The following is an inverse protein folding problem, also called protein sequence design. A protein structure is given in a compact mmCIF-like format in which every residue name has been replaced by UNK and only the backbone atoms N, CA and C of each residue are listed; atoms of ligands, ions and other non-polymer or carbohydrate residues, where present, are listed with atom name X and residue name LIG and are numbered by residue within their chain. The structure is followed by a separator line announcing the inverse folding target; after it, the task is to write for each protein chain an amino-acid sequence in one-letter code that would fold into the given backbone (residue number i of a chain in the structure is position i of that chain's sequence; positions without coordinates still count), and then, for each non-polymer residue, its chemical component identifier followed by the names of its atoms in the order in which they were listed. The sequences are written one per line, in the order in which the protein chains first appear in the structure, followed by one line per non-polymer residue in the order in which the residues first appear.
data_IF_987148322009
#
_entry.id   IF_987148322009
#
_cell.length_a   1.000
_cell.length_b   1.000
_cell.length_c   1.000
_cell.angle_alpha   90.00
_cell.angle_beta   90.00
_cell.angle_gamma   90.00
#
_symmetry.space_group_name_H-M   'P 1'
#
loop_
_entity.id
_entity.type
_entity.pdbx_description
1 polymer ?
#
# COMPACT_ATOMS: atom_id res chain seq x y z
N UNK A 1 -7.44 18.23 45.53
CA UNK A 1 -8.32 18.57 44.08
C UNK A 1 -8.00 17.14 43.28
N UNK A 2 -10.01 16.40 43.70
CA UNK A 2 -10.00 15.68 42.45
C UNK A 2 -9.39 16.53 41.15
N UNK A 3 -8.87 15.49 40.54
CA UNK A 3 -8.55 15.79 39.18
C UNK A 3 -9.79 15.66 38.32
N UNK A 4 -10.47 16.26 37.59
CA UNK A 4 -11.29 15.89 36.76
C UNK A 4 -11.16 15.18 35.39
N UNK A 5 -11.27 14.08 35.39
CA UNK A 5 -10.72 13.08 34.46
C UNK A 5 -12.04 12.74 33.63
N UNK A 6 -12.42 13.97 32.71
CA UNK A 6 -13.45 13.91 31.68
C UNK A 6 -12.37 12.82 30.86
N UNK A 7 -12.89 11.74 30.39
CA UNK A 7 -12.47 11.62 28.80
C UNK A 7 -13.04 12.33 28.36
N UNK A 8 -12.02 12.36 26.87
CA UNK A 8 -12.70 13.45 25.70
C UNK A 8 -12.73 12.13 25.05
N UNK A 9 -14.27 12.60 24.43
CA UNK A 9 -14.63 11.99 23.23
C UNK A 9 -14.55 12.60 21.86
N UNK A 10 -14.20 11.83 20.76
CA UNK A 10 -13.78 12.51 19.79
C UNK A 10 -14.61 11.55 18.44
N UNK A 11 -14.65 12.77 17.09
CA UNK A 11 -15.37 11.55 16.62
C UNK A 11 -14.25 12.53 15.26
N UNK A 12 -14.03 11.27 14.46
CA UNK A 12 -13.28 12.06 12.93
C UNK A 12 -13.57 10.77 11.91
N UNK A 13 -13.83 10.92 10.98
CA UNK A 13 -13.99 9.96 9.82
C UNK A 13 -12.91 9.69 8.78
N UNK A 14 -11.72 9.64 9.51
CA UNK A 14 -10.45 8.94 8.97
C UNK A 14 -10.30 7.73 9.68
N UNK A 15 -9.52 6.53 8.54
CA UNK A 15 -9.09 5.42 8.73
C UNK A 15 -8.31 5.00 8.15
N UNK A 16 -7.09 4.49 8.48
CA UNK A 16 -5.98 3.97 8.29
C UNK A 16 -5.31 2.77 8.73
N UNK A 17 -5.00 1.96 7.57
CA UNK A 17 -4.99 0.79 7.61
C UNK A 17 -3.58 0.43 7.56
N UNK A 18 -2.33 -0.27 8.07
CA UNK A 18 -1.72 -0.57 7.62
C UNK A 18 -1.36 -2.29 7.26
N UNK A 19 -0.94 -2.44 6.06
CA UNK A 19 -0.52 -3.94 5.57
C UNK A 19 1.15 -3.71 4.93
N UNK A 20 1.72 -4.49 5.64
CA UNK A 20 2.95 -4.91 6.31
C UNK A 20 3.39 -6.15 4.82
N UNK A 21 4.64 -5.89 4.52
CA UNK A 21 5.30 -7.45 3.71
C UNK A 21 6.84 -7.46 3.81
N UNK A 22 7.17 -8.64 4.04
CA UNK A 22 8.50 -8.46 4.09
C UNK A 22 8.99 -8.68 2.91
N UNK A 23 8.82 -9.07 1.79
CA UNK A 23 9.66 -8.93 0.48
C UNK A 23 8.48 -8.91 -0.35
N UNK A 24 8.70 -8.56 -1.24
CA UNK A 24 7.94 -8.55 -3.19
C UNK A 24 8.50 -8.69 -4.27
N UNK A 25 8.29 -9.35 -4.85
CA UNK A 25 9.08 -9.49 -6.17
C UNK A 25 7.53 -9.98 -6.85
N UNK A 26 8.04 -8.35 -8.06
CA UNK A 26 6.80 -8.41 -9.30
C UNK A 26 7.64 -8.50 -10.19
N UNK A 27 7.22 -9.62 -10.86
CA UNK A 27 7.55 -10.34 -12.28
C UNK A 27 6.76 -10.60 -14.02
N UNK A 28 6.93 -9.83 -14.80
CA UNK A 28 6.51 -9.93 -15.99
C UNK A 28 7.06 -11.01 -16.69
N UNK A 29 6.06 -12.08 -16.92
CA UNK A 29 6.68 -13.17 -18.54
C UNK A 29 5.93 -12.78 -19.77
N UNK A 30 7.04 -13.20 -20.35
CA UNK A 30 7.11 -13.31 -21.78
C UNK A 30 6.39 -14.70 -22.42
N UNK A 31 5.69 -14.31 -23.50
CA UNK A 31 5.02 -15.42 -24.06
C UNK A 31 4.41 -16.72 -24.08
N UNK A 32 3.73 -16.66 -22.59
CA UNK A 32 2.94 -17.16 -22.06
C UNK A 32 1.98 -17.37 -22.40
N UNK A 33 0.59 -18.61 -22.90
CA UNK A 33 -0.37 -18.67 -22.85
C UNK A 33 -1.39 -17.94 -22.08
N UNK A 34 -1.41 -18.14 -20.92
CA UNK A 34 -2.10 -18.04 -20.00
C UNK A 34 -1.94 -16.85 -18.60
N UNK A 35 -0.66 -16.85 -18.73
CA UNK A 35 -0.04 -15.87 -17.57
C UNK A 35 0.22 -14.56 -18.33
N UNK A 36 0.70 -13.37 -17.47
CA UNK A 36 1.20 -12.52 -17.93
C UNK A 36 2.60 -11.72 -16.81
N UNK A 37 2.08 -12.50 -15.70
CA UNK A 37 2.83 -12.13 -14.49
C UNK A 37 3.14 -13.06 -13.67
N UNK A 38 4.04 -13.31 -12.72
CA UNK A 38 3.89 -13.61 -11.20
C UNK A 38 3.90 -12.69 -9.93
N UNK A 39 3.98 -12.59 -9.11
CA UNK A 39 4.08 -12.33 -7.81
C UNK A 39 4.05 -12.71 -6.21
N UNK A 40 5.36 -13.28 -6.04
CA UNK A 40 5.56 -14.03 -4.72
C UNK A 40 6.21 -12.71 -3.86
N UNK A 41 5.40 -13.17 -2.50
CA UNK A 41 4.80 -12.30 -1.28
C UNK A 41 5.53 -12.91 -0.11
N UNK A 42 6.64 -12.43 0.83
CA UNK A 42 6.91 -13.11 2.04
C UNK A 42 6.16 -12.19 3.29
N UNK A 43 5.98 -12.79 4.30
CA UNK A 43 5.65 -12.54 5.18
C UNK A 43 5.75 -13.10 6.56
N UNK A 44 6.05 -12.25 7.78
CA UNK A 44 6.51 -12.57 9.11
C UNK A 44 5.96 -11.51 9.50
N UNK A 45 4.68 -11.37 9.87
CA UNK A 45 4.10 -10.20 10.74
C UNK A 45 2.70 -10.32 11.61
N UNK A 46 2.21 -9.89 12.23
CA UNK A 46 1.11 -10.38 13.19
C UNK A 46 -0.24 -10.24 12.43
N UNK A 47 -0.14 -9.18 11.35
CA UNK A 47 -1.60 -9.15 10.12
C UNK A 47 -1.49 -10.28 9.64
N UNK A 48 -0.56 -10.12 8.82
CA UNK A 48 -0.64 -11.32 7.50
C UNK A 48 -0.18 -13.08 8.13
N UNK A 49 0.29 -12.79 8.86
CA UNK A 49 1.21 -14.16 9.62
C UNK A 49 2.42 -14.48 8.91
N UNK A 50 2.94 -15.63 8.81
CA UNK A 50 3.93 -16.56 8.58
C UNK A 50 4.22 -17.22 6.96
N UNK A 51 4.73 -17.00 6.33
CA UNK A 51 5.01 -17.65 4.86
C UNK A 51 4.90 -17.07 3.47
N UNK A 52 4.83 -17.62 2.82
CA UNK A 52 4.54 -17.38 1.32
C UNK A 52 3.58 -17.26 0.43
N UNK A 53 3.10 -16.28 -0.14
CA UNK A 53 1.56 -15.84 -0.93
C UNK A 53 2.67 -15.56 -2.46
N UNK A 54 1.49 -16.47 -3.40
CA UNK A 54 1.91 -16.18 -4.60
C UNK A 54 0.71 -15.45 -5.09
N UNK A 55 0.60 -14.65 -6.58
CA UNK A 55 -0.10 -14.35 -7.58
C UNK A 55 0.64 -14.68 -8.84
N UNK A 56 -0.24 -15.14 -9.66
CA UNK A 56 -0.24 -15.26 -10.98
C UNK A 56 -1.50 -14.20 -11.51
N UNK A 57 -1.03 -13.48 -12.21
CA UNK A 57 -2.15 -12.38 -13.34
C UNK A 57 -2.08 -13.48 -14.46
N UNK A 58 -3.61 -13.71 -15.04
CA UNK A 58 -3.71 -14.16 -15.94
C UNK A 58 -3.93 -12.78 -17.36
N UNK A 59 -3.94 -13.47 -18.29
CA UNK A 59 -4.28 -12.74 -19.66
C UNK A 59 -5.76 -12.01 -19.95
N UNK A 60 -6.68 -12.97 -19.48
CA UNK A 60 -7.71 -12.48 -19.29
C UNK A 60 -8.33 -11.04 -17.55
N UNK A 61 -7.44 -11.04 -17.19
CA UNK A 61 -7.45 -10.10 -16.18
C UNK A 61 -8.38 -10.62 -15.03
N UNK A 62 -8.05 -11.93 -14.48
CA UNK A 62 -8.52 -12.85 -13.54
C UNK A 62 -6.66 -12.84 -12.60
N UNK A 63 -6.51 -13.22 -11.12
CA UNK A 63 -5.72 -13.62 -10.63
C UNK A 63 -5.75 -14.57 -10.23
N UNK A 64 -4.81 -15.36 -10.00
CA UNK A 64 -4.89 -16.64 -9.06
C UNK A 64 -4.02 -16.27 -7.62
N UNK A 65 -4.61 -16.92 -6.68
CA UNK A 65 -3.48 -16.54 -5.49
C UNK A 65 -3.60 -18.14 -4.55
N UNK A 66 -2.18 -18.02 -4.39
CA UNK A 66 -1.77 -19.53 -4.13
C UNK A 66 -0.87 -19.26 -2.18
N UNK A 67 -1.32 -19.88 -1.54
CA UNK A 67 -0.66 -19.00 -0.33
C UNK A 67 -0.09 -20.30 0.52
N UNK A 68 0.89 -20.59 1.80
CA UNK A 68 1.48 -21.57 2.52
C UNK A 68 0.14 -21.03 3.88
N UNK A 69 0.00 -22.56 4.36
CA UNK A 69 -0.59 -22.60 6.13
C UNK A 69 -0.36 -22.07 6.88
N UNK A 70 -0.25 -20.91 7.23
CA UNK A 70 -0.09 -19.63 8.48
C UNK A 70 0.35 -18.43 8.06
N UNK A 71 0.01 -18.46 6.45
CA UNK A 71 -0.74 -17.33 5.69
C UNK A 71 -2.13 -17.03 6.13
N UNK A 72 -2.43 -15.19 6.62
CA UNK A 72 -3.84 -15.40 6.46
C UNK A 72 -4.07 -14.58 4.86
N UNK A 73 -4.83 -14.95 4.37
CA UNK A 73 -5.60 -14.23 3.03
C UNK A 73 -6.99 -13.92 3.19
N UNK A 74 -7.57 -12.92 2.84
CA UNK A 74 -8.85 -12.15 2.55
C UNK A 74 -8.79 -12.21 0.95
N UNK A 75 -10.22 -12.90 0.81
CA UNK A 75 -10.22 -13.05 -1.05
C UNK A 75 -10.58 -11.46 -0.92
N UNK A 76 -11.24 -11.01 -0.05
CA UNK A 76 -12.04 -9.53 -0.72
C UNK A 76 -10.71 -8.51 -0.88
N UNK A 77 -9.75 -8.46 -0.56
CA UNK A 77 -8.58 -7.93 -0.92
C UNK A 77 -7.60 -8.10 -2.10
N UNK A 78 -8.21 -9.07 -2.73
CA UNK A 78 -7.78 -9.42 -4.34
C UNK A 78 -8.93 -9.08 -5.39
N UNK A 79 -9.62 -8.23 -5.07
CA UNK A 79 -10.62 -7.63 -6.32
C UNK A 79 -9.53 -6.64 -7.19
N UNK A 80 -8.65 -7.53 -7.53
CA UNK A 80 -7.49 -6.73 -8.77
C UNK A 80 -8.37 -7.13 -10.16
N UNK A 81 -8.33 -5.84 -11.08
CA UNK A 81 -8.64 -6.92 -12.24
C UNK A 81 -10.11 -7.04 -12.42
N UNK A 82 -10.07 -8.40 -12.35
CA UNK A 82 -11.85 -8.77 -13.05
C UNK A 82 -11.92 -9.54 -11.76
N UNK A 83 -11.13 -10.05 -10.98
CA UNK A 83 -11.39 -10.67 -9.73
C UNK A 83 -10.10 -11.82 -9.79
N UNK A 84 -10.77 -12.86 -8.72
CA UNK A 84 -9.57 -13.87 -8.63
C UNK A 84 -10.17 -15.20 -9.23
N UNK A 85 -9.53 -16.47 -9.96
CA UNK A 85 -10.02 -17.24 -10.00
C UNK A 85 -9.44 -18.35 -9.29
N UNK A 86 -7.98 -18.89 -9.55
CA UNK A 86 -7.49 -20.13 -8.47
C UNK A 86 -7.60 -19.01 -6.83
N UNK A 87 -8.25 -19.93 -5.65
CA UNK A 87 -7.50 -19.19 -4.79
C UNK A 87 -7.90 -20.39 -3.32
N UNK A 88 -6.39 -20.49 -3.34
CA UNK A 88 -6.50 -21.53 -2.57
C UNK A 88 -5.03 -21.93 -1.47
N UNK A 89 -5.23 -22.15 -0.08
CA UNK A 89 -4.18 -22.82 0.54
C UNK A 89 -3.33 -24.02 -0.39
N UNK A 90 -1.97 -24.09 -0.44
CA UNK A 90 -1.16 -25.29 -0.83
C UNK A 90 0.04 -25.34 -0.28
N UNK A 91 0.13 -26.29 0.04
CA UNK A 91 2.39 -26.44 0.12
C UNK A 91 2.92 -25.94 -0.74
N UNK A 92 3.90 -24.82 -0.51
CA UNK A 92 5.17 -24.47 -1.13
C UNK A 92 6.49 -25.13 -0.73
N UNK A 93 7.02 -25.66 -1.63
CA UNK A 93 8.43 -26.09 -0.90
C UNK A 93 8.95 -26.52 -2.07
N UNK A 94 9.99 -25.71 -2.52
CA UNK A 94 10.78 -25.08 -1.59
C UNK A 94 10.17 -23.80 -1.25
N UNK A 95 10.31 -22.63 -0.65
CA UNK A 95 10.07 -21.55 0.00
C UNK A 95 10.81 -20.51 0.24
N UNK A 96 11.62 -20.22 -0.52
CA UNK A 96 12.57 -19.61 -0.12
C UNK A 96 12.32 -17.70 -1.01
N UNK A 97 12.71 -16.59 -0.07
CA UNK A 97 12.53 -15.27 -0.74
C UNK A 97 13.49 -14.34 0.00
N UNK A 98 14.85 -14.33 -0.58
CA UNK A 98 15.36 -13.52 0.36
C UNK A 98 16.12 -12.68 -0.58
N UNK A 99 16.17 -11.00 -0.01
CA UNK A 99 16.89 -9.92 -0.75
C UNK A 99 18.22 -9.88 0.29
N UNK A 100 18.80 -10.24 -0.44
CA UNK A 100 20.46 -10.10 -0.13
C UNK A 100 21.47 -8.73 0.02
N UNK A 101 22.51 -8.18 0.22
CA UNK A 101 23.45 -7.20 -0.65
C UNK A 101 23.92 -7.79 -1.80
N UNK A 102 23.84 -8.78 -2.44
CA UNK A 102 24.17 -9.19 -3.80
C UNK A 102 23.18 -9.23 -4.92
N UNK A 103 21.56 -9.28 -4.29
CA UNK A 103 20.41 -9.04 -5.00
C UNK A 103 19.53 -10.54 -4.70
N UNK A 104 18.27 -10.43 -5.18
CA UNK A 104 17.07 -11.99 -4.90
C UNK A 104 17.78 -13.00 -4.92
N UNK A 105 17.17 -13.94 -4.10
CA UNK A 105 17.61 -15.36 -4.11
C UNK A 105 16.22 -15.43 -4.27
N UNK A 106 15.05 -15.70 -5.01
CA UNK A 106 14.15 -16.90 -5.16
C UNK A 106 13.55 -18.20 -5.26
N UNK A 107 13.45 -19.08 -4.84
CA UNK A 107 12.72 -20.35 -5.14
C UNK A 107 11.55 -20.74 -4.52
N UNK A 108 11.02 -21.11 -5.11
CA UNK A 108 9.54 -21.92 -4.96
C UNK A 108 8.86 -22.96 -5.77
N UNK A 109 8.74 -23.59 -5.30
CA UNK A 109 7.32 -24.38 -6.16
C UNK A 109 6.67 -25.02 -5.18
N UNK A 110 5.22 -25.37 -6.15
CA UNK A 110 4.21 -25.83 -5.54
C UNK A 110 3.15 -26.32 -7.15
N UNK A 111 1.95 -27.32 -6.40
CA UNK A 111 0.96 -27.54 -7.58
C UNK A 111 -0.17 -26.85 -7.29
N UNK A 112 -0.49 -26.75 -8.42
CA UNK A 112 -2.22 -25.68 -9.00
C UNK A 112 -2.78 -26.93 -8.39
N UNK A 113 -4.02 -26.05 -8.67
CA UNK A 113 -5.35 -26.74 -8.63
C UNK A 113 -5.54 -27.44 -9.74
N UNK A 114 -4.81 -27.65 -11.36
CA UNK A 114 -4.84 -28.24 -12.23
C UNK A 114 -3.86 -29.18 -12.10
N UNK A 115 -3.58 -29.48 -10.77
CA UNK A 115 -2.35 -30.21 -10.60
C UNK A 115 -0.77 -30.27 -11.98
N UNK A 116 -0.54 -28.91 -12.00
CA UNK A 116 0.26 -28.23 -12.24
C UNK A 116 1.61 -28.45 -12.15
N UNK A 117 2.72 -28.43 -11.93
CA UNK A 117 3.71 -27.85 -11.18
C UNK A 117 4.22 -26.40 -11.57
N UNK A 118 4.20 -25.78 -10.78
CA UNK A 118 4.55 -24.19 -10.46
C UNK A 118 6.13 -23.97 -9.92
N UNK A 119 6.83 -23.77 -10.67
CA UNK A 119 8.50 -24.03 -10.08
C UNK A 119 8.97 -22.25 -10.62
N UNK A 120 9.80 -21.52 -9.85
CA UNK A 120 10.71 -20.91 -10.34
C UNK A 120 12.01 -20.34 -9.59
N UNK A 121 13.22 -20.06 -9.72
CA UNK A 121 14.64 -20.26 -9.21
C UNK A 121 14.83 -19.03 -9.69
N UNK A 122 15.27 -17.57 -8.98
CA UNK A 122 16.23 -16.74 -9.46
C UNK A 122 17.43 -16.28 -8.74
N UNK A 123 18.01 -16.25 -8.72
CA UNK A 123 19.79 -16.34 -8.38
C UNK A 123 20.12 -14.82 -9.20
N UNK A 124 20.38 -13.57 -8.29
CA UNK A 124 21.01 -12.75 -8.57
C UNK A 124 22.17 -12.84 -7.83
N UNK A 125 23.67 -12.39 -8.43
CA UNK A 125 24.70 -12.45 -7.54
C UNK A 125 25.41 -11.16 -8.10
N UNK A 126 25.04 -10.09 -7.20
CA UNK A 126 25.55 -8.68 -8.14
C UNK A 126 26.38 -7.51 -6.41
N UNK A 127 27.28 -8.20 -6.28
CA UNK A 127 28.27 -6.77 -5.32
C UNK A 127 27.98 -6.07 -5.39
N UNK A 128 27.53 -5.02 -4.06
CA UNK A 128 27.63 -3.99 -4.35
C UNK A 128 26.17 -3.13 -4.69
N UNK A 129 25.39 -3.94 -5.03
CA UNK A 129 24.32 -3.52 -5.58
C UNK A 129 23.46 -3.01 -4.41
N UNK A 130 23.11 -1.38 -4.85
CA UNK A 130 21.98 -0.55 -4.26
C UNK A 130 20.64 -0.34 -4.47
N UNK A 131 20.04 -0.65 -3.22
CA UNK A 131 18.24 -0.41 -3.18
C UNK A 131 17.97 1.09 -3.71
N UNK A 132 16.92 1.44 -3.92
CA UNK A 132 16.62 2.54 -3.48
C UNK A 132 14.82 2.99 -3.31
N UNK A 133 13.94 3.80 -2.32
CA UNK A 133 12.63 3.82 -2.48
C UNK A 133 11.94 4.54 -3.52
N UNK A 134 10.87 3.51 -3.86
CA UNK A 134 10.11 3.67 -4.42
C UNK A 134 8.88 3.71 -4.23
N UNK A 135 8.15 5.14 -4.64
CA UNK A 135 6.46 4.62 -4.42
C UNK A 135 5.97 4.43 -5.77
N UNK A 136 4.78 3.12 -5.53
CA UNK A 136 4.60 2.51 -7.10
C UNK A 136 3.03 2.89 -7.15
N UNK A 137 3.10 2.83 -8.38
CA UNK A 137 2.05 4.03 -8.86
C UNK A 137 0.08 2.90 -8.92
N UNK A 138 0.43 2.35 -7.99
CA UNK A 138 -1.22 1.40 -7.54
C UNK A 138 -2.17 2.14 -7.96
N UNK A 139 -3.04 1.16 -8.62
CA UNK A 139 -4.58 2.47 -8.77
C UNK A 139 -4.52 3.35 -9.80
N UNK A 140 -3.41 3.76 -10.60
CA UNK A 140 -3.26 5.45 -10.71
C UNK A 140 -4.58 5.47 -11.93
N UNK A 141 -5.20 4.75 -12.45
CA UNK A 141 -5.67 4.93 -13.13
C UNK A 141 -7.69 4.50 -13.49
N UNK A 142 -7.69 4.46 -11.68
CA UNK A 142 -8.83 3.67 -11.31
C UNK A 142 -9.54 5.20 -11.26
N UNK A 143 -10.61 5.30 -11.73
CA UNK A 143 -11.69 6.47 -11.48
C UNK A 143 -12.20 6.55 -10.15
N UNK A 144 -13.00 6.02 -9.92
CA UNK A 144 -13.48 5.73 -8.49
C UNK A 144 -12.62 4.26 -7.36
N UNK A 145 -11.55 4.44 -7.04
CA UNK A 145 -10.91 3.63 -6.32
C UNK A 145 -11.70 3.55 -4.82
N UNK A 146 -11.79 2.03 -4.21
CA UNK A 146 -12.30 2.24 -3.10
C UNK A 146 -11.47 2.67 -1.43
N UNK A 147 -10.23 3.16 -1.89
CA UNK A 147 -9.31 3.72 -0.80
C UNK A 147 -8.18 4.59 -1.63
N UNK A 148 -7.65 4.86 -1.20
CA UNK A 148 -6.18 5.78 -1.27
C UNK A 148 -4.80 4.45 -1.04
N UNK A 149 -4.61 3.83 -1.97
CA UNK A 149 -3.41 2.66 -1.87
C UNK A 149 -1.94 3.69 -1.67
N UNK A 150 -1.22 3.56 -0.90
CA UNK A 150 -0.03 3.75 -0.75
C UNK A 150 0.74 3.11 -0.74
N UNK A 151 1.69 2.03 -1.62
CA UNK A 151 2.33 1.20 -1.68
C UNK A 151 3.71 1.34 -1.78
N UNK A 152 4.32 2.33 -1.02
CA UNK A 152 5.93 2.38 -0.72
C UNK A 152 6.91 1.20 -0.03
N UNK A 153 7.78 1.19 -1.67
CA UNK A 153 8.78 -0.02 -1.35
C UNK A 153 10.54 0.79 -1.20
N UNK A 154 10.35 0.81 0.53
CA UNK A 154 12.36 1.45 0.58
C UNK A 154 13.18 0.50 -0.42
N UNK A 155 13.37 -0.32 -0.25
CA UNK A 155 14.83 -1.21 -0.96
C UNK A 155 14.20 -1.93 -2.03
N UNK A 156 13.61 -0.72 -3.34
CA UNK A 156 13.27 -1.62 -4.70
C UNK A 156 14.64 -1.10 -5.35
N UNK A 157 14.70 -2.60 -5.76
CA UNK A 157 15.48 -2.86 -6.97
C UNK A 157 15.17 -3.53 -8.54
N UNK A 158 15.52 -3.46 -9.44
CA UNK A 158 15.32 -4.38 -10.42
C UNK A 158 16.50 -5.17 -11.41
N UNK A 159 16.18 -6.55 -11.38
CA UNK A 159 16.94 -7.83 -11.87
C UNK A 159 17.49 -7.25 -13.21
N UNK A 160 18.49 -6.96 -13.30
CA UNK A 160 19.63 -6.37 -13.93
C UNK A 160 20.73 -6.79 -14.20
N UNK A 161 21.66 -7.60 -13.74
CA UNK A 161 22.95 -8.02 -13.33
C UNK A 161 23.43 -9.23 -14.18
N UNK A 162 24.46 -9.42 -15.30
CA UNK A 162 25.72 -10.54 -15.58
C UNK A 162 24.85 -11.74 -14.58
N UNK A 163 25.53 -12.39 -15.01
CA UNK A 163 25.29 -13.71 -14.12
C UNK A 163 24.16 -14.22 -13.35
N UNK A 164 23.34 -13.51 -14.03
CA UNK A 164 21.79 -13.55 -12.90
C UNK A 164 20.66 -14.96 -13.22
N UNK A 165 21.22 -15.83 -12.37
CA UNK A 165 20.26 -17.24 -13.34
C UNK A 165 18.85 -16.80 -13.04
N UNK A 166 18.14 -17.10 -14.20
CA UNK A 166 16.76 -17.30 -14.16
C UNK A 166 15.92 -18.92 -14.35
N UNK A 167 15.38 -19.37 -13.84
CA UNK A 167 14.66 -20.87 -14.12
C UNK A 167 13.30 -20.96 -13.46
N UNK A 168 12.47 -21.42 -14.56
CA UNK A 168 11.01 -21.99 -13.82
C UNK A 168 10.15 -22.62 -14.77
N UNK A 169 9.34 -23.29 -14.14
CA UNK A 169 8.07 -23.46 -15.31
C UNK A 169 6.38 -23.63 -14.60
N UNK A 170 5.76 -23.70 -15.52
CA UNK A 170 4.31 -23.83 -15.19
C UNK A 170 3.79 -25.16 -16.02
N UNK A 171 3.54 -25.86 -14.82
CA UNK A 171 3.63 -27.25 -15.95
C UNK A 171 4.66 -28.22 -17.04
N UNK A 172 4.46 -27.91 -17.86
CA UNK A 172 5.54 -28.33 -19.02
C UNK A 172 6.16 -26.78 -19.43
N UNK A 173 5.63 -26.00 -19.23
CA UNK A 173 5.90 -24.99 -20.09
C UNK A 173 6.97 -23.80 -19.17
N UNK A 174 8.75 -23.38 -20.21
CA UNK A 174 9.25 -22.82 -19.55
C UNK A 174 9.03 -21.47 -19.28
N UNK A 175 9.25 -20.78 -17.76
CA UNK A 175 8.73 -19.84 -17.41
C UNK A 175 10.25 -18.35 -18.49
N UNK A 176 9.53 -17.56 -18.74
CA UNK A 176 10.31 -16.55 -19.54
C UNK A 176 10.23 -15.43 -19.20
N UNK A 177 10.99 -14.48 -18.36
CA UNK A 177 10.91 -13.09 -18.00
C UNK A 177 10.38 -12.29 -19.18
N UNK A 178 9.77 -11.19 -19.20
CA UNK A 178 9.86 -10.17 -19.97
C UNK A 178 11.05 -9.02 -19.76
N UNK A 179 11.47 -8.57 -20.99
CA UNK A 179 12.46 -7.78 -20.86
C UNK A 179 12.05 -6.07 -21.50
N UNK A 180 12.85 -4.80 -20.53
CA UNK A 180 12.74 -3.49 -21.19
C UNK A 180 13.43 -3.42 -22.25
N UNK A 181 13.52 -2.71 -23.22
CA UNK A 181 13.90 -2.94 -24.48
C UNK A 181 14.91 -1.34 -24.10
N UNK A 182 15.51 -1.57 -23.40
CA UNK A 182 16.90 -0.90 -23.04
C UNK A 182 17.94 -1.68 -22.07
N UNK A 183 19.20 -1.47 -22.45
CA UNK A 183 20.38 -1.79 -22.46
C UNK A 183 21.14 -0.58 -21.07
N UNK A 184 21.01 -1.34 -20.01
CA UNK A 184 21.53 -0.42 -18.86
C UNK A 184 23.38 -1.14 -18.89
N UNK A 185 24.14 -0.64 -18.79
CA UNK A 185 25.78 -0.91 -18.82
C UNK A 185 26.17 -1.83 -19.69
N UNK A 186 25.34 -1.60 -20.59
CA UNK A 186 25.88 -3.17 -21.29
C UNK A 186 24.94 -4.89 -21.06
N UNK A 187 23.93 -4.12 -20.23
CA UNK A 187 22.91 -5.70 -19.78
C UNK A 187 21.85 -5.31 -19.94
N UNK A 188 21.15 -6.71 -20.43
CA UNK A 188 19.59 -6.48 -20.24
C UNK A 188 18.75 -6.39 -19.02
N UNK A 189 18.18 -5.48 -19.11
CA UNK A 189 16.93 -5.68 -17.70
C UNK A 189 15.42 -6.07 -18.28
N UNK A 190 15.51 -6.82 -17.10
CA UNK A 190 14.24 -7.88 -16.86
C UNK A 190 13.26 -6.88 -16.13
N UNK A 191 11.86 -6.84 -16.72
CA UNK A 191 10.51 -6.52 -16.01
C UNK A 191 10.41 -7.26 -15.06
N UNK A 192 11.47 -7.39 -13.92
CA UNK A 192 11.60 -7.84 -12.48
C UNK A 192 11.78 -7.12 -11.79
N UNK A 193 11.18 -7.06 -10.49
CA UNK A 193 10.96 -5.83 -9.74
C UNK A 193 10.96 -6.46 -8.19
N UNK A 194 12.03 -5.80 -6.90
CA UNK A 194 11.91 -6.26 -5.74
C UNK A 194 12.09 -5.30 -4.69
N UNK A 195 10.94 -5.39 -3.59
CA UNK A 195 11.38 -5.05 -2.57
C UNK A 195 12.00 -5.82 -1.25
N UNK A 196 12.09 -5.42 -0.29
CA UNK A 196 12.38 -5.76 1.35
C UNK A 196 11.83 -4.56 2.05
N UNK A 197 10.74 -4.82 2.83
CA UNK A 197 9.90 -4.12 3.87
C UNK A 197 9.41 -3.36 3.25
N UNK A 198 8.13 -3.57 2.30
CA UNK A 198 7.16 -3.06 2.04
C UNK A 198 6.06 -2.42 2.34
N UNK A 199 5.76 -1.45 2.24
CA UNK A 199 4.63 -0.55 3.14
C UNK A 199 3.92 -0.40 2.97
N UNK A 200 2.27 -0.85 2.83
CA UNK A 200 1.19 -0.64 2.12
C UNK A 200 0.25 0.17 3.16
N UNK A 201 0.01 1.52 2.69
CA UNK A 201 -0.69 2.11 3.60
C UNK A 201 -2.21 2.10 3.13
N UNK A 202 -3.23 1.79 3.74
CA UNK A 202 -4.87 2.31 3.05
C UNK A 202 -5.44 3.32 3.97
N UNK A 203 -5.71 4.27 3.26
CA UNK A 203 -6.62 5.89 3.44
C UNK A 203 -8.01 5.74 3.30
N UNK A 204 -8.79 5.86 4.28
CA UNK A 204 -10.32 5.57 4.45
C UNK A 204 -10.44 5.14 3.12
N UNK A 205 -10.54 2.92 3.65
CA UNK A 205 -11.57 1.98 2.85
C UNK A 205 -12.90 2.56 3.45
N UNK A 206 -14.04 1.92 2.37
CA UNK A 206 -15.09 1.87 2.57
C UNK A 206 -15.58 1.79 4.09
N UNK A 207 -16.19 2.77 4.81
CA UNK A 207 -16.99 2.50 6.17
C UNK A 207 -17.95 3.38 6.36
N UNK A 208 -19.15 2.64 7.14
CA UNK A 208 -20.52 3.20 7.20
C UNK A 208 -20.53 4.31 8.41
N UNK A 209 -19.16 4.50 9.03
CA UNK A 209 -19.61 4.73 10.69
C UNK A 209 -18.09 5.92 10.56
N UNK A 210 -17.68 6.64 11.48
CA UNK A 210 -16.39 7.56 11.64
C UNK A 210 -16.15 6.71 12.78
N UNK A 211 -15.13 7.18 12.85
CA UNK A 211 -13.94 6.61 14.17
C UNK A 211 -14.59 7.39 15.45
N UNK A 212 -14.93 7.06 16.58
CA UNK A 212 -15.34 7.60 17.71
C UNK A 212 -14.47 6.97 18.80
N UNK A 213 -13.34 7.34 19.45
CA UNK A 213 -12.79 7.13 20.38
C UNK A 213 -12.76 7.71 21.77
N UNK A 214 -12.43 7.88 22.83
CA UNK A 214 -12.05 7.93 24.24
C UNK A 214 -10.16 8.55 24.32
N UNK A 215 -9.99 9.63 24.32
CA UNK A 215 -8.68 9.98 24.72
C UNK A 215 -8.06 9.41 25.56
N UNK A 216 -7.01 9.24 26.22
CA UNK A 216 -6.46 9.26 27.42
C UNK A 216 -5.88 10.51 28.26
N UNK A 217 -5.21 10.36 29.04
CA UNK A 217 -4.85 11.81 29.66
C UNK A 217 -3.64 12.10 28.52
N UNK A 218 -2.83 11.46 27.89
CA UNK A 218 -1.84 11.79 27.12
C UNK A 218 -2.15 12.51 25.56
N UNK A 219 -3.46 12.59 25.57
CA UNK A 219 -4.81 13.27 24.05
C UNK A 219 -4.30 12.10 23.34
N UNK A 220 -4.61 10.22 23.29
CA UNK A 220 -3.96 9.31 23.03
C UNK A 220 -4.70 8.33 22.86
N UNK A 221 -5.55 7.51 21.45
CA UNK A 221 -6.55 6.54 21.39
C UNK A 221 -6.03 5.76 20.90
N UNK A 222 -6.83 3.92 20.72
CA UNK A 222 -6.27 2.86 20.04
C UNK A 222 -7.58 2.69 19.64
N UNK A 223 -8.07 2.63 17.73
CA UNK A 223 -9.10 2.28 17.58
C UNK A 223 -8.90 1.22 16.32
N UNK A 224 -9.16 -0.12 16.30
CA UNK A 224 -8.93 -1.20 15.36
C UNK A 224 -7.32 -1.14 14.32
N UNK A 225 -6.11 -1.01 15.31
CA UNK A 225 -5.18 -1.07 14.98
C UNK A 225 -4.52 -0.14 14.76
N UNK A 226 -4.95 1.15 14.48
CA UNK A 226 -4.85 2.43 14.63
C UNK A 226 -4.52 3.77 15.97
N UNK A 227 -3.81 4.09 15.75
CA UNK A 227 -3.34 5.13 16.83
C UNK A 227 -3.65 6.60 16.52
N UNK A 228 -4.47 7.02 17.89
CA UNK A 228 -4.87 8.49 17.02
C UNK A 228 -4.46 9.51 18.45
N UNK A 229 -3.80 10.64 17.58
CA UNK A 229 -3.03 11.45 18.69
C UNK A 229 -3.87 13.23 18.23
N UNK A 230 -4.16 13.37 19.39
CA UNK A 230 -4.73 15.01 19.02
C UNK A 230 -4.12 15.61 20.19
N UNK A 231 -4.50 17.20 20.17
CA UNK A 231 -4.37 18.24 20.83
C UNK A 231 -4.57 18.61 22.31
N UNK A 232 -4.67 19.64 23.16
CA UNK A 232 -5.29 20.16 24.15
C UNK A 232 -6.42 20.12 24.31
N UNK A 233 -7.02 20.28 23.13
CA UNK A 233 -8.67 21.12 22.43
C UNK A 233 -9.31 19.90 21.91
N UNK A 234 -8.66 18.67 21.93
CA UNK A 234 -9.57 17.50 21.22
C UNK A 234 -9.20 17.21 19.60
N UNK A 235 -8.75 18.21 19.18
CA UNK A 235 -8.59 18.07 17.75
C UNK A 235 -7.31 17.06 16.87
N UNK A 236 -7.49 16.22 15.95
CA UNK A 236 -6.70 15.35 15.59
C UNK A 236 -5.47 16.21 14.85
N UNK A 237 -4.48 15.38 15.92
CA UNK A 237 -3.07 15.98 14.82
C UNK A 237 -2.41 14.76 14.12
N UNK A 238 -2.72 13.89 14.57
CA UNK A 238 -2.38 11.89 13.73
C UNK A 238 -2.77 11.14 14.05
N UNK A 239 -2.90 10.27 12.73
CA UNK A 239 -3.37 8.84 12.97
C UNK A 239 -2.48 7.87 12.51
N UNK A 240 -2.22 7.21 13.14
CA UNK A 240 -0.94 6.11 12.22
C UNK A 240 -1.53 4.81 12.63
N UNK A 241 -0.45 4.28 11.99
CA UNK A 241 -0.53 2.06 11.77
C UNK A 241 0.32 1.67 11.70
N UNK A 242 1.03 0.56 12.49
CA UNK A 242 2.22 -0.50 12.32
C UNK A 242 3.11 0.56 12.85
N UNK A 243 4.44 0.28 13.13
CA UNK A 243 5.64 0.14 13.77
C UNK A 243 6.04 1.66 13.63
N UNK A 244 6.57 1.98 14.37
CA UNK A 244 6.87 3.90 14.49
C UNK A 244 8.09 4.12 13.28
N UNK A 245 8.76 3.36 13.21
CA UNK A 245 10.15 3.63 11.84
C UNK A 245 9.50 3.08 10.36
N UNK A 246 8.39 1.75 10.73
CA UNK A 246 7.84 1.01 9.26
C UNK A 246 6.80 1.01 9.00
N UNK A 247 5.75 1.66 9.88
CA UNK A 247 4.35 1.93 9.77
C UNK A 247 3.86 3.32 8.66
N UNK A 248 2.65 3.64 8.85
CA UNK A 248 2.31 4.72 8.14
C UNK A 248 1.38 5.64 8.85
N UNK A 249 1.75 7.15 8.62
CA UNK A 249 0.93 8.20 9.30
C UNK A 249 0.40 9.31 8.54
N UNK A 250 -1.37 9.80 8.62
CA UNK A 250 -0.90 10.92 8.68
C UNK A 250 -1.11 12.01 9.45
N UNK A 251 -0.83 13.55 9.07
CA UNK A 251 -0.19 13.90 9.65
C UNK A 251 -1.25 15.44 9.51
N UNK A 252 -1.89 16.14 10.35
CA UNK A 252 -2.59 17.20 9.98
C UNK A 252 -2.38 18.86 10.37
N UNK A 253 -2.27 19.66 9.85
CA UNK A 253 -1.76 21.09 9.88
C UNK A 253 -2.70 21.95 9.49
N UNK A 254 -3.27 22.65 10.82
CA UNK A 254 -3.34 22.62 11.73
C UNK A 254 -4.41 21.16 12.04
N UNK A 255 -4.38 21.14 12.83
CA UNK A 255 -5.32 19.78 13.51
C UNK A 255 -6.60 19.71 13.06
N UNK A 256 -7.03 18.76 12.59
CA UNK A 256 -8.49 18.51 11.77
C UNK A 256 -9.52 18.30 13.39
N UNK A 257 -10.35 18.85 12.79
CA UNK A 257 -11.50 19.69 14.27
C UNK A 257 -11.81 18.33 14.77
N UNK A 258 -12.58 18.33 16.21
CA UNK A 258 -13.11 17.49 16.35
C UNK A 258 -14.64 17.66 16.21
N UNK A 259 -14.93 16.57 15.49
CA UNK A 259 -16.20 17.16 14.25
C UNK A 259 -17.66 17.06 15.94
N UNK A 260 -17.42 16.41 17.31
CA UNK A 260 -18.16 16.84 17.92
C UNK A 260 -18.13 17.99 18.50
N UNK A 261 -17.36 19.23 18.58
CA UNK A 261 -17.14 20.36 18.96
C UNK A 261 -17.26 21.29 18.22
N UNK A 262 -17.40 21.26 16.49
CA UNK A 262 -17.04 21.76 15.71
C UNK A 262 -18.75 22.44 15.56
N UNK A 263 -18.93 23.80 15.69
CA UNK A 263 -19.84 24.70 15.49
C UNK A 263 -20.87 24.14 14.11
N UNK A 264 -22.43 24.61 14.20
CA UNK A 264 -23.21 24.45 13.00
C UNK A 264 -22.35 25.85 12.31
N UNK A 265 -22.78 25.61 10.90
CA UNK A 265 -22.17 27.04 10.08
C UNK A 265 -20.36 27.36 10.60
N UNK A 266 -19.71 26.56 11.15
CA UNK A 266 -18.23 26.76 11.60
C UNK A 266 -17.90 25.34 10.15
N UNK A 267 -16.30 26.35 9.46
CA UNK A 267 -15.78 25.20 8.52
C UNK A 267 -14.31 26.36 9.39
N UNK A 268 -13.80 24.61 8.74
CA UNK A 268 -12.24 24.63 8.90
C UNK A 268 -11.17 24.10 7.77
N UNK A 269 -10.53 24.78 7.53
CA UNK A 269 -9.39 23.93 6.33
C UNK A 269 -7.82 23.93 7.04
N UNK A 270 -6.87 23.03 6.28
CA UNK A 270 -5.50 23.09 6.54
C UNK A 270 -5.20 22.12 6.00
N UNK A 271 -4.05 21.79 6.45
CA UNK A 271 -3.38 20.66 5.02
C UNK A 271 -2.99 19.70 6.28
N UNK A 272 -3.17 18.07 4.99
CA UNK A 272 -2.64 17.03 5.67
C UNK A 272 -1.65 16.08 4.79
N UNK A 273 -0.62 15.23 5.56
CA UNK A 273 0.21 14.82 5.13
C UNK A 273 0.27 13.46 5.20
N UNK A 274 0.79 12.28 4.36
CA UNK A 274 0.95 10.81 4.51
C UNK A 274 2.47 10.71 4.56
N UNK A 275 2.80 9.59 5.45
CA UNK A 275 4.36 9.17 5.60
C UNK A 275 4.19 8.08 5.98
N UNK A 276 5.18 7.37 4.92
CA UNK A 276 5.07 5.58 5.14
C UNK A 276 6.96 5.57 5.33
N UNK A 277 7.04 4.67 6.34
CA UNK A 277 8.25 4.14 7.05
C UNK A 277 9.01 5.71 6.87
N UNK A 278 8.63 6.49 7.48
CA UNK A 278 9.50 7.78 7.74
C UNK A 278 9.45 8.83 7.10
N UNK A 279 9.52 8.18 5.58
CA UNK A 279 8.92 9.40 4.34
C UNK A 279 8.16 9.60 3.90
N UNK A 280 7.51 11.20 3.53
CA UNK A 280 7.11 11.78 2.86
C UNK A 280 6.65 11.56 1.62
N UNK A 281 5.06 10.70 1.28
CA UNK A 281 4.99 10.03 0.33
C UNK A 281 3.98 11.35 -0.65
N UNK A 282 2.97 11.80 0.23
CA UNK A 282 1.50 12.73 -0.60
C UNK A 282 1.14 13.65 0.81
N UNK A 283 0.55 14.72 0.58
CA UNK A 283 -0.04 15.45 1.36
C UNK A 283 -0.81 16.27 0.62
N UNK A 284 -1.90 17.51 0.60
CA UNK A 284 -3.05 17.95 0.76
C UNK A 284 -3.51 18.87 1.57
N UNK A 285 -4.84 19.46 0.52
CA UNK A 285 -5.20 20.13 1.99
C UNK A 285 -6.49 19.28 2.59
N UNK A 286 -7.11 19.81 3.34
CA UNK A 286 -8.54 19.33 3.91
C UNK A 286 -9.70 20.97 4.06
N UNK A 287 -10.70 20.23 4.11
CA UNK A 287 -11.78 20.78 4.44
C UNK A 287 -12.98 20.31 5.42
N UNK A 288 -13.50 20.92 6.11
CA UNK A 288 -14.55 20.11 7.46
C UNK A 288 -15.36 21.56 7.51
N UNK A 289 -16.75 21.34 7.02
CA UNK A 289 -17.82 21.76 7.00
C UNK A 289 -19.20 21.46 7.68
N UNK A 290 -19.25 22.22 8.84
CA UNK A 290 -20.65 21.66 9.24
C UNK A 290 -21.87 22.60 9.40
N UNK A 291 -23.11 22.07 8.78
CA UNK A 291 -24.11 22.39 8.61
C UNK A 291 -25.87 21.40 8.80
N UNK A 292 -26.70 22.54 9.37
CA UNK A 292 -27.63 21.23 9.75
C UNK A 292 -27.25 19.67 10.39
N UNK A 293 -26.48 19.44 11.19
CA UNK A 293 -26.26 18.45 12.09
C UNK A 293 -25.65 17.57 10.85
N UNK A 294 -25.35 18.02 10.01
CA UNK A 294 -24.14 17.00 9.22
C UNK A 294 -22.71 17.65 8.50
N UNK A 295 -21.84 17.11 9.27
CA UNK A 295 -20.24 17.77 8.16
C UNK A 295 -19.93 16.90 7.52
N UNK A 296 -19.53 17.71 6.34
CA UNK A 296 -18.77 17.93 5.05
C UNK A 296 -17.75 17.69 5.15
N UNK A 297 -16.81 16.80 4.99
CA UNK A 297 -15.25 16.51 4.85
C UNK A 297 -14.90 15.96 3.49
N UNK A 298 -13.59 16.96 3.03
CA UNK A 298 -12.99 16.71 1.80
C UNK A 298 -11.18 16.37 2.23
N UNK A 299 -10.54 15.98 1.53
CA UNK A 299 -9.23 15.43 1.25
C UNK A 299 -8.86 15.71 -0.03
N UNK A 300 -8.53 16.60 -0.36
CA UNK A 300 -7.67 16.84 -1.29
C UNK A 300 -5.95 16.69 -1.75
N UNK A 301 -5.95 15.49 -2.31
CA UNK A 301 -4.17 15.21 -2.80
C UNK A 301 -3.91 16.06 -3.63
N UNK A 302 -2.61 16.88 -2.97
CA UNK A 302 -2.43 17.78 -4.30
C UNK A 302 -0.73 17.67 -4.10
N UNK A 303 0.27 16.90 -2.90
CA UNK A 303 1.47 16.35 -3.37
C UNK A 303 1.97 15.26 -4.01
N UNK A 304 2.40 15.55 -5.42
CA UNK A 304 3.07 14.30 -5.82
C UNK A 304 4.09 13.92 -5.03
N UNK A 305 4.55 12.41 -5.21
CA UNK A 305 5.51 11.86 -4.86
C UNK A 305 6.90 12.56 -4.58
N UNK A 306 7.99 13.26 -4.28
CA UNK A 306 9.44 13.61 -4.43
C UNK A 306 10.48 12.32 -4.18
N UNK A 307 11.11 11.70 -5.11
CA UNK A 307 11.77 10.78 -4.46
C UNK A 307 13.08 11.53 -3.76
N UNK A 308 14.01 10.98 -3.11
CA UNK A 308 15.11 11.56 -2.81
C UNK A 308 15.95 10.53 -2.96
N UNK A 309 17.34 11.10 -3.21
CA UNK A 309 18.43 10.29 -3.24
C UNK A 309 18.59 8.59 -4.19
N UNK A 310 18.12 9.29 -5.38
CA UNK A 310 17.58 8.40 -6.68
C UNK A 310 19.12 8.23 -7.13
N UNK A 311 19.24 7.09 -8.17
CA UNK A 311 20.27 6.64 -8.66
C UNK A 311 19.83 7.78 -10.11
N UNK A 312 20.85 8.15 -11.07
CA UNK A 312 20.91 8.86 -12.30
C UNK A 312 19.71 8.56 -13.27
N UNK A 313 19.94 7.45 -13.80
CA UNK A 313 18.73 6.43 -14.47
C UNK A 313 17.57 6.75 -13.64
N UNK A 314 17.49 5.98 -12.50
CA UNK A 314 15.58 6.16 -12.12
C UNK A 314 15.37 7.64 -12.15
N UNK A 315 16.12 8.43 -11.71
CA UNK A 315 15.72 9.97 -11.55
C UNK A 315 15.13 10.34 -13.28
N UNK A 316 15.82 9.75 -14.53
CA UNK A 316 15.31 10.02 -15.88
C UNK A 316 14.09 9.36 -15.98
N UNK A 317 13.69 8.02 -15.45
CA UNK A 317 12.94 7.36 -15.97
C UNK A 317 11.58 7.84 -14.46
N UNK A 318 11.82 8.38 -13.62
CA UNK A 318 10.56 9.52 -12.47
C UNK A 318 10.41 10.70 -13.49
N UNK A 319 11.19 11.43 -14.18
CA UNK A 319 11.01 12.30 -14.94
C UNK A 319 10.07 12.16 -16.11
N UNK A 320 10.38 10.92 -16.47
CA UNK A 320 9.76 10.89 -17.93
C UNK A 320 8.39 10.27 -18.20
N UNK A 321 8.26 8.98 -17.26
CA UNK A 321 7.38 8.48 -17.11
C UNK A 321 5.84 9.03 -15.99
N UNK A 322 5.04 9.90 -16.97
CA UNK A 322 3.57 10.81 -16.11
C UNK A 322 3.66 10.23 -15.06
N UNK A 323 2.97 8.90 -14.85
CA UNK A 323 2.41 8.82 -13.64
C UNK A 323 3.38 9.00 -12.72
N UNK A 324 4.70 8.79 -12.64
CA UNK A 324 5.49 9.73 -11.38
C UNK A 324 5.58 11.18 -11.02
N UNK A 325 5.05 11.79 -12.36
CA UNK A 325 4.78 12.85 -11.89
C UNK A 325 3.73 13.57 -11.29
N UNK A 326 2.52 12.76 -11.43
CA UNK A 326 1.15 12.79 -11.41
C UNK A 326 0.78 12.24 -9.56
N UNK A 327 1.81 10.87 -9.56
CA UNK A 327 0.51 9.93 -8.32
C UNK A 327 1.42 10.55 -7.13
N UNK A 328 0.18 10.25 -6.18
CA UNK A 328 -1.06 10.50 -6.38
C UNK A 328 -1.99 11.94 -6.06
N UNK A 329 -1.40 13.18 -6.85
CA UNK A 329 -2.06 13.94 -6.86
C UNK A 329 -3.24 14.21 -7.59
N UNK A 330 -4.09 13.22 -8.30
CA UNK A 330 -4.63 13.17 -9.11
C UNK A 330 -6.41 12.21 -8.16
N UNK A 331 -6.47 12.31 -7.00
CA UNK A 331 -7.33 11.90 -5.96
C UNK A 331 -8.21 12.77 -4.65
N UNK A 332 -9.53 12.78 -5.07
CA UNK A 332 -9.76 13.54 -4.22
C UNK A 332 -10.98 12.86 -3.27
N UNK A 333 -10.58 12.67 -1.80
CA UNK A 333 -12.37 11.84 -0.69
C UNK A 333 -13.03 13.11 -0.61
N UNK A 334 -14.37 12.66 -0.71
CA UNK A 334 -15.31 13.38 0.11
C UNK A 334 -16.34 12.84 1.29
N UNK A 335 -16.43 12.95 2.00
CA UNK A 335 -17.60 12.59 3.32
C UNK A 335 -18.33 13.14 3.64
N UNK A 336 -19.29 13.01 3.95
CA UNK A 336 -20.67 13.19 5.33
C UNK A 336 -20.51 12.36 6.11
N UNK A 337 -20.71 13.05 7.17
CA UNK A 337 -21.41 12.25 8.69
C UNK A 337 -21.96 13.12 9.18
N UNK A 338 -23.34 12.35 9.20
CA UNK A 338 -24.49 12.31 10.04
C UNK A 338 -23.71 12.43 11.14
N UNK A 339 -24.69 13.67 12.26
CA UNK A 339 -24.70 14.01 13.13
C UNK A 339 -25.85 13.35 14.19
N UNK A 340 -25.48 12.48 15.31
CA UNK A 340 -26.67 12.27 15.87
C UNK A 340 -26.17 11.24 16.97
N UNK A 341 -27.56 10.65 17.84
CA UNK A 341 -27.00 9.56 18.54
C UNK A 341 -25.93 8.44 17.98
N UNK A 342 -26.29 7.68 16.86
CA UNK A 342 -25.28 7.09 16.41
C UNK A 342 -24.71 7.60 14.51
N UNK A 343 -23.60 8.30 14.72
CA UNK A 343 -23.45 9.24 13.75
C UNK A 343 -23.02 8.34 12.52
N UNK A 344 -23.51 8.30 11.86
CA UNK A 344 -22.95 7.60 10.34
C UNK A 344 -22.04 8.57 9.01
N UNK A 345 -20.91 7.27 8.20
CA UNK A 345 -20.31 7.89 7.36
C UNK A 345 -20.92 7.82 6.12
N UNK A 346 -20.74 8.46 5.50
CA UNK A 346 -20.90 7.98 3.79
C UNK A 346 -19.91 8.76 2.96
N UNK A 347 -18.54 8.00 2.75
CA UNK A 347 -17.47 8.90 1.99
C UNK A 347 -17.26 7.80 0.76
N UNK A 348 -16.51 8.82 -0.42
CA UNK A 348 -15.56 8.11 -1.09
C UNK A 348 -14.79 8.66 -2.16
N UNK A 349 -13.66 7.84 -2.90
CA UNK A 349 -12.41 8.29 -3.37
C UNK A 349 -13.41 9.11 -5.03
N UNK A 350 -12.16 9.93 -5.48
CA UNK A 350 -12.56 10.28 -7.12
C UNK A 350 -11.59 10.78 -7.61
N UNK A 351 -10.95 10.40 -9.18
CA UNK A 351 -10.28 10.54 -9.28
C UNK A 351 -10.77 11.98 -10.14
N UNK A 352 -9.62 12.94 -10.01
CA UNK A 352 -9.63 14.63 -10.36
C UNK A 352 -8.51 14.52 -11.51
N UNK A 353 -9.54 14.69 -12.88
CA UNK A 353 -8.53 15.32 -13.54
C UNK A 353 -7.93 16.77 -13.67
N UNK A 354 -6.47 16.94 -13.57
CA UNK A 354 -5.88 17.94 -13.70
C UNK A 354 -5.04 18.10 -15.28
#
# INVERSE_FOLDING_TARGET
MKKDTRTRKVLYPFFLQFDPMEALFVISIKGDPEFTGLEPQTFDDPVNGRGMRILRYRRNGLVDVYWQPGVRVDRESFRIGKGTADFAETEISPARFEITPSGADLHYAFTDLQGRINELTIRENAPGKRSFPLLAPVSAEIENPIQLNVVYLPNFDMLCRPGTLVSGRIGDRAVKLDTIPMILHGHTIWLARYSAGTVIGKLNPPSDRPVEVELNEAGTAVFDGMSVSADSDANLTRISAGPKDAGVEVVFDPAFPNLLALPDGGEVNGRWFFNAAGSRITGGTYRAAKTGGTVEVDLEVLDHWKPVDLPFSVSILTTVVKVFKTWPATYRWSGNVAMGDKPSLTGRWKRVRR
#
